data_IF_482001988521
#
_entry.id   IF_482001988521
#
_cell.length_a   1.000
_cell.length_b   1.000
_cell.length_c   1.000
_cell.angle_alpha   90.00
_cell.angle_beta   90.00
_cell.angle_gamma   90.00
#
_symmetry.space_group_name_H-M   'P 1'
#
loop_
_entity.id
_entity.type
_entity.pdbx_description
1 polymer ?
#
# COMPACT_ATOMS: atom_id res chain seq x y z
N UNK A 1 11.19 20.33 -9.96
CA UNK A 1 9.70 20.86 -9.30
C UNK A 1 8.21 20.48 -9.78
N UNK A 2 8.84 20.73 -11.82
CA UNK A 2 7.69 21.03 -12.42
C UNK A 2 6.91 19.21 -12.87
N UNK A 3 7.55 18.12 -12.55
CA UNK A 3 7.74 16.79 -12.62
C UNK A 3 6.52 16.57 -11.60
N UNK A 4 6.19 17.04 -10.53
CA UNK A 4 5.34 16.68 -9.31
C UNK A 4 3.91 17.50 -9.63
N UNK A 5 4.14 18.64 -10.26
CA UNK A 5 3.22 19.52 -10.54
C UNK A 5 2.45 18.74 -11.50
N UNK A 6 3.31 18.30 -12.23
CA UNK A 6 2.57 18.13 -13.55
C UNK A 6 1.80 16.77 -13.35
N UNK A 7 2.36 15.73 -13.02
CA UNK A 7 1.71 14.89 -12.27
C UNK A 7 0.24 15.13 -11.46
N UNK A 8 1.05 15.57 -10.31
CA UNK A 8 -0.37 15.95 -9.41
C UNK A 8 -1.89 17.10 -10.31
N UNK A 9 -1.43 17.39 -11.43
CA UNK A 9 -2.34 18.19 -12.04
C UNK A 9 -3.34 16.85 -12.89
N UNK A 10 -2.05 15.88 -12.94
CA UNK A 10 -2.89 15.23 -13.80
C UNK A 10 -3.71 13.84 -13.01
N UNK A 11 -3.61 13.86 -11.83
CA UNK A 11 -4.26 13.12 -10.87
C UNK A 11 -5.62 14.11 -10.27
N UNK A 12 -5.53 15.03 -10.30
CA UNK A 12 -6.76 16.18 -9.59
C UNK A 12 -8.01 15.87 -9.73
N UNK A 13 -8.43 15.30 -10.85
CA UNK A 13 -9.78 14.91 -11.38
C UNK A 13 -9.85 13.16 -12.05
N UNK A 14 -9.17 12.67 -11.74
CA UNK A 14 -9.58 11.11 -11.97
C UNK A 14 -10.08 9.91 -10.65
N UNK A 15 -10.69 9.07 -11.09
CA UNK A 15 -11.64 7.86 -10.55
C UNK A 15 -10.25 7.45 -9.32
N UNK A 16 -9.07 7.87 -9.85
CA UNK A 16 -7.65 7.39 -8.59
C UNK A 16 -8.07 8.26 -7.20
N UNK A 17 -8.46 9.71 -7.52
CA UNK A 17 -9.28 10.13 -6.05
C UNK A 17 -9.71 9.50 -5.76
N UNK A 18 -11.36 8.94 -6.02
CA UNK A 18 -12.38 8.57 -5.37
C UNK A 18 -12.14 7.37 -5.31
N UNK A 19 -11.12 6.69 -5.45
CA UNK A 19 -10.55 5.19 -5.03
C UNK A 19 -10.00 5.37 -3.79
N UNK A 20 -9.12 6.10 -3.27
CA UNK A 20 -8.39 6.68 -1.92
C UNK A 20 -9.63 6.49 -1.08
N UNK A 21 -11.03 7.28 -1.14
CA UNK A 21 -12.09 6.79 -0.64
C UNK A 21 -12.53 5.97 -0.37
N UNK A 22 -12.67 5.43 -1.21
CA UNK A 22 -13.98 3.86 -1.61
C UNK A 22 -13.13 2.70 -0.91
N UNK A 23 -11.91 2.41 -1.22
CA UNK A 23 -11.39 1.15 -0.90
C UNK A 23 -10.58 1.34 0.62
N UNK A 24 -11.22 2.25 1.39
CA UNK A 24 -10.55 2.01 3.00
C UNK A 24 -11.70 1.72 3.57
N UNK A 25 -12.80 2.79 3.04
CA UNK A 25 -14.61 2.74 3.25
C UNK A 25 -15.04 1.05 3.16
N UNK A 26 -14.87 0.28 2.10
CA UNK A 26 -15.25 -0.97 1.69
C UNK A 26 -14.29 -1.78 2.66
N UNK A 27 -12.95 -1.55 3.46
CA UNK A 27 -12.30 -2.49 4.17
C UNK A 27 -12.96 -2.33 5.65
N UNK A 28 -13.32 -1.10 5.91
CA UNK A 28 -14.44 -0.34 7.23
C UNK A 28 -15.41 -1.44 7.53
N UNK A 29 -16.46 -1.68 6.21
CA UNK A 29 -17.26 -2.07 5.91
C UNK A 29 -17.25 -3.54 5.91
N UNK A 30 -16.32 -4.19 5.92
CA UNK A 30 -15.50 -5.58 5.30
C UNK A 30 -15.74 -6.07 6.81
N UNK A 31 -14.49 -5.10 7.70
CA UNK A 31 -13.91 -5.72 8.91
C UNK A 31 -14.87 -5.12 10.16
N UNK A 32 -16.15 -4.81 9.51
CA UNK A 32 -17.08 -4.78 10.49
C UNK A 32 -18.06 -5.64 10.41
N UNK A 33 -18.41 -6.16 9.38
CA UNK A 33 -19.21 -7.42 8.86
C UNK A 33 -18.17 -8.68 9.62
N UNK A 34 -16.82 -9.10 9.32
CA UNK A 34 -16.24 -10.00 9.88
C UNK A 34 -15.74 -10.06 11.34
N UNK A 35 -15.55 -8.74 12.02
CA UNK A 35 -14.78 -8.74 13.52
C UNK A 35 -16.40 -7.90 14.27
N UNK A 36 -17.11 -7.87 13.80
CA UNK A 36 -18.13 -7.53 14.70
C UNK A 36 -18.00 -6.06 15.30
N UNK A 37 -18.40 -5.43 16.55
CA UNK A 37 -17.78 -4.47 17.12
C UNK A 37 -16.84 -4.98 18.41
N UNK A 38 -16.70 -5.54 18.87
CA UNK A 38 -15.29 -6.46 19.41
C UNK A 38 -14.28 -6.39 18.43
N UNK A 39 -14.26 -7.02 17.34
CA UNK A 39 -13.13 -7.03 16.42
C UNK A 39 -12.24 -5.90 15.43
N UNK A 40 -13.41 -4.95 15.38
CA UNK A 40 -13.23 -3.69 13.87
C UNK A 40 -12.06 -3.52 14.11
N UNK A 41 -11.52 -2.84 15.46
CA UNK A 41 -10.46 -2.27 14.76
C UNK A 41 -9.00 -2.88 14.01
N UNK A 42 -8.64 -3.87 15.00
CA UNK A 42 -8.04 -4.90 14.66
C UNK A 42 -7.96 -5.25 13.14
N UNK A 43 -9.40 -5.97 12.64
CA UNK A 43 -9.74 -6.49 11.44
C UNK A 43 -9.85 -5.60 10.58
N UNK A 44 -9.72 -4.31 10.91
CA UNK A 44 -9.79 -3.40 9.93
C UNK A 44 -8.24 -3.28 9.22
N UNK A 45 -7.79 -3.41 10.60
CA UNK A 45 -5.60 -2.81 9.70
C UNK A 45 -5.67 -4.43 9.29
N UNK A 46 -6.19 -6.19 9.66
CA UNK A 46 -5.81 -6.76 9.04
C UNK A 46 -5.97 -7.11 7.72
N UNK A 47 -6.98 -7.14 7.53
CA UNK A 47 -7.77 -6.99 6.64
C UNK A 47 -7.77 -5.48 4.84
N UNK A 48 -6.93 -4.14 5.76
CA UNK A 48 -6.10 -3.69 5.13
C UNK A 48 -4.79 -3.89 4.32
N UNK A 49 -4.05 -4.21 5.34
CA UNK A 49 -2.70 -4.43 5.12
C UNK A 49 -2.73 -5.74 4.06
N UNK A 50 -3.53 -7.16 4.72
CA UNK A 50 -3.89 -8.78 3.89
C UNK A 50 -3.99 -8.80 2.58
N UNK A 51 -5.22 -7.55 2.38
CA UNK A 51 -5.67 -7.40 0.81
C UNK A 51 -5.83 -6.52 0.04
N UNK A 52 -6.79 -5.93 0.83
CA UNK A 52 -7.17 -4.46 0.05
C UNK A 52 -6.62 -3.40 -0.56
N UNK A 53 -4.95 -3.44 0.77
CA UNK A 53 -4.52 -2.44 0.20
C UNK A 53 -3.53 -2.87 -1.02
N UNK A 54 -2.66 -4.30 -0.80
CA UNK A 54 -2.10 -4.89 -2.60
C UNK A 54 -3.25 -4.59 -3.65
N UNK A 55 -4.02 -5.02 -3.44
CA UNK A 55 -5.29 -4.30 -4.43
C UNK A 55 -5.74 -2.99 -5.05
N UNK A 56 -5.62 -2.20 -4.03
CA UNK A 56 -5.63 -0.62 -4.27
C UNK A 56 -4.48 -0.26 -5.06
N UNK A 57 -3.53 -0.46 -4.58
CA UNK A 57 -1.78 -0.62 -4.64
C UNK A 57 -2.00 -0.73 -6.00
N UNK A 58 -2.07 -1.91 -6.51
CA UNK A 58 -2.12 -2.12 -7.96
C UNK A 58 -3.56 -1.35 -9.11
N UNK A 59 -4.31 -0.88 -8.33
CA UNK A 59 -5.58 -0.39 -9.23
C UNK A 59 -4.94 1.00 -9.61
N UNK A 60 -4.32 1.47 -8.62
CA UNK A 60 -3.93 2.62 -8.78
C UNK A 60 -2.40 3.06 -9.88
N UNK A 61 -1.58 1.72 -9.42
CA UNK A 61 -0.60 1.58 -10.61
C UNK A 61 -1.30 1.72 -12.00
N UNK A 62 -2.01 0.36 -12.13
CA UNK A 62 -2.65 0.41 -13.00
C UNK A 62 -3.53 1.29 -13.94
N UNK A 63 -4.39 1.94 -13.39
CA UNK A 63 -5.34 3.53 -13.67
C UNK A 63 -4.07 4.87 -14.01
N UNK A 64 -2.97 4.53 -13.13
CA UNK A 64 -2.05 5.70 -13.37
C UNK A 64 -1.28 5.16 -15.04
N UNK A 65 -0.83 4.16 -15.43
CA UNK A 65 -0.28 3.46 -16.05
C UNK A 65 -1.29 3.94 -17.77
N UNK A 66 -2.23 3.21 -17.52
CA UNK A 66 -3.23 3.17 -18.63
C UNK A 66 -3.75 4.56 -18.92
N UNK A 67 -4.12 5.75 -18.51
CA UNK A 67 -4.30 7.34 -18.80
C UNK A 67 -3.24 7.95 -19.73
N UNK A 68 -1.71 7.62 -19.24
CA UNK A 68 -0.73 7.43 -20.09
C UNK A 68 -0.58 6.79 -21.46
N UNK A 69 -1.54 5.51 -21.73
CA UNK A 69 -1.36 5.14 -22.70
C UNK A 69 -2.48 5.30 -23.92
N UNK A 70 -3.77 5.57 -22.78
CA UNK A 70 -5.06 6.16 -23.71
C UNK A 70 -4.25 7.79 -24.00
N UNK A 71 -3.72 8.91 -23.57
CA UNK A 71 -2.88 9.94 -23.84
C UNK A 71 -2.31 10.06 -24.70
N UNK A 72 -1.44 9.27 -25.66
CA UNK A 72 -0.34 9.02 -26.44
C UNK A 72 0.45 7.83 -26.24
N UNK A 73 -0.09 6.50 -25.66
CA UNK A 73 1.45 5.63 -25.61
C UNK A 73 2.21 5.70 -25.22
N UNK A 74 2.95 7.19 -24.16
CA UNK A 74 3.93 7.55 -24.07
C UNK A 74 4.91 8.80 -25.01
N UNK A 75 4.39 8.48 -26.12
CA UNK A 75 5.20 9.12 -27.25
C UNK A 75 5.59 10.78 -26.66
N UNK A 76 4.33 11.43 -26.32
CA UNK A 76 4.75 12.48 -25.53
C UNK A 76 6.19 12.43 -24.15
N UNK A 77 5.98 11.72 -24.05
CA UNK A 77 7.07 11.61 -22.58
C UNK A 77 8.07 10.77 -23.46
N UNK A 78 8.30 10.13 -24.24
CA UNK A 78 9.69 9.30 -25.04
C UNK A 78 10.02 11.28 -25.82
N UNK A 79 9.20 12.09 -26.52
CA UNK A 79 9.76 12.62 -27.28
C UNK A 79 10.26 14.20 -26.44
N UNK A 80 10.06 14.24 -25.06
CA UNK A 80 10.27 14.88 -24.42
C UNK A 80 11.95 15.22 -23.75
N UNK A 81 12.45 16.45 -23.95
CA UNK A 81 14.03 16.50 -23.06
C UNK A 81 13.89 16.13 -21.89
N UNK A 82 13.38 15.07 -21.17
CA UNK A 82 12.92 14.80 -20.05
C UNK A 82 13.46 13.54 -19.10
N UNK A 83 14.14 13.34 -18.48
CA UNK A 83 14.96 12.23 -17.80
C UNK A 83 13.83 11.41 -17.49
N UNK A 84 13.32 10.39 -18.13
CA UNK A 84 12.26 9.19 -18.08
C UNK A 84 12.80 8.58 -16.40
N UNK A 85 13.39 8.35 -15.67
CA UNK A 85 14.13 7.87 -14.42
C UNK A 85 13.59 8.63 -13.39
N UNK A 86 13.49 10.19 -13.70
CA UNK A 86 12.91 11.20 -12.51
C UNK A 86 11.63 11.01 -12.44
N UNK A 87 10.91 11.03 -13.95
CA UNK A 87 9.28 10.69 -13.91
C UNK A 87 8.75 9.35 -13.57
N UNK A 88 9.45 8.43 -13.56
CA UNK A 88 9.00 7.07 -13.42
C UNK A 88 9.11 7.09 -11.55
N UNK A 89 10.25 8.10 -10.74
CA UNK A 89 10.31 8.45 -9.16
C UNK A 89 9.32 9.23 -8.76
N UNK A 90 9.10 10.57 -9.92
CA UNK A 90 7.78 11.37 -9.27
C UNK A 90 6.50 10.73 -9.46
N UNK A 91 6.56 10.02 -10.42
CA UNK A 91 4.90 9.12 -10.14
C UNK A 91 5.06 8.01 -9.13
N UNK A 92 6.31 7.51 -8.76
CA UNK A 92 5.64 6.81 -7.17
C UNK A 92 6.05 7.66 -6.19
N UNK A 93 5.98 8.92 -6.10
CA UNK A 93 6.09 9.47 -5.01
C UNK A 93 4.75 10.12 -4.43
N UNK A 94 4.11 10.43 -6.05
CA UNK A 94 2.36 11.12 -5.88
C UNK A 94 1.76 9.63 -5.67
N UNK A 95 2.01 8.47 -5.85
CA UNK A 95 1.07 7.20 -5.68
C UNK A 95 1.05 7.08 -3.85
N UNK A 96 2.41 7.09 -3.77
CA UNK A 96 2.75 7.38 -2.40
C UNK A 96 1.87 8.05 -1.23
N UNK A 97 2.06 9.08 -1.57
CA UNK A 97 1.53 10.73 -1.16
C UNK A 97 -0.18 10.35 -1.09
N UNK A 98 -0.48 9.87 -2.28
CA UNK A 98 -2.36 9.20 -2.19
C UNK A 98 -2.72 8.37 -1.23
N UNK A 99 -1.54 7.15 -1.41
CA UNK A 99 -1.75 6.13 -0.17
C UNK A 99 -1.62 6.63 1.51
N UNK A 100 -0.65 7.70 1.30
CA UNK A 100 -0.66 8.34 3.06
C UNK A 100 -2.25 9.18 3.44
N UNK A 101 -2.82 9.85 2.14
CA UNK A 101 -4.13 10.04 2.55
C UNK A 101 -5.49 9.58 2.75
N UNK A 102 -4.86 8.02 2.20
CA UNK A 102 -5.77 6.77 2.17
C UNK A 102 -5.91 6.11 3.41
N UNK A 103 -4.46 6.14 4.22
CA UNK A 103 -4.17 5.78 5.23
C UNK A 103 -4.57 6.50 6.82
N UNK A 104 -4.60 7.98 6.15
CA UNK A 104 -5.21 8.79 7.39
C UNK A 104 -6.52 8.63 7.66
N UNK A 105 -6.92 8.54 6.24
CA UNK A 105 -8.73 8.21 6.07
C UNK A 105 -9.30 7.26 7.03
N UNK A 106 -8.35 6.03 6.33
CA UNK A 106 -8.52 4.62 7.31
C UNK A 106 -8.35 4.72 8.60
N UNK A 107 -7.31 5.47 9.18
CA UNK A 107 -7.04 5.75 10.84
C UNK A 107 -8.50 6.64 11.42
N UNK A 108 -9.07 7.68 11.08
CA UNK A 108 -10.28 8.49 11.12
C UNK A 108 -11.80 7.60 11.06
N UNK A 109 -11.74 6.02 10.39
CA UNK A 109 -12.66 5.19 10.19
C UNK A 109 -12.58 4.17 11.29
N UNK A 110 -11.76 3.56 11.41
CA UNK A 110 -11.26 3.20 12.92
C UNK A 110 -11.51 3.62 14.08
N UNK A 111 -10.95 4.70 14.28
CA UNK A 111 -11.57 5.82 15.39
C UNK A 111 -12.61 5.89 15.56
N UNK A 112 -13.82 5.77 14.82
CA UNK A 112 -15.26 5.83 15.03
C UNK A 112 -15.72 5.03 16.02
N UNK A 113 -15.11 3.85 16.11
CA UNK A 113 -15.53 2.77 16.75
C UNK A 113 -15.18 3.74 18.30
N UNK A 114 -13.88 4.38 18.80
CA UNK A 114 -13.88 5.26 19.95
C UNK A 114 -14.83 5.68 20.45
N UNK A 115 -15.93 6.43 19.67
CA UNK A 115 -17.12 7.16 20.12
C UNK A 115 -18.28 6.23 20.18
N UNK A 116 -17.82 5.07 19.61
CA UNK A 116 -19.41 4.17 19.29
C UNK A 116 -19.72 3.10 20.73
N UNK A 117 -18.65 2.71 20.67
CA UNK A 117 -17.62 1.32 21.77
C UNK A 117 -16.89 1.81 22.49
N UNK A 118 -16.80 2.81 23.16
CA UNK A 118 -15.15 3.08 24.36
C UNK A 118 -14.74 1.82 24.82
N UNK A 119 -15.85 1.23 25.24
CA UNK A 119 -15.40 -0.20 26.47
C UNK A 119 -14.62 -1.61 25.24
N UNK A 120 -14.90 -1.08 23.86
CA UNK A 120 -14.45 -2.15 22.99
C UNK A 120 -13.30 -2.14 21.91
N UNK A 121 -12.99 -0.41 21.96
CA UNK A 121 -11.71 0.03 21.57
C UNK A 121 -10.58 -0.20 22.07
N UNK A 122 -9.80 -0.77 21.33
CA UNK A 122 -8.68 -1.19 21.32
C UNK A 122 -7.39 -0.30 21.51
N UNK A 123 -7.20 0.40 20.45
CA UNK A 123 -6.51 1.34 20.03
C UNK A 123 -6.78 3.17 20.09
N UNK A 124 -6.10 4.12 20.89
CA UNK A 124 -6.27 5.09 20.34
C UNK A 124 -6.51 6.01 19.10
N UNK A 125 -7.17 7.14 18.57
CA UNK A 125 -6.91 8.36 17.72
C UNK A 125 -5.15 7.73 17.01
N UNK A 126 -3.99 8.21 17.66
CA UNK A 126 -2.65 8.10 17.43
C UNK A 126 -2.07 6.83 17.14
N UNK A 127 -2.20 5.93 18.04
CA UNK A 127 -1.81 4.57 17.40
C UNK A 127 -2.61 4.03 16.32
N UNK A 128 -3.96 4.49 15.95
CA UNK A 128 -4.66 3.88 14.54
C UNK A 128 -4.10 4.88 13.07
N UNK A 129 -3.32 6.46 13.61
CA UNK A 129 -2.58 6.81 12.24
C UNK A 129 -1.32 5.87 12.43
N UNK A 130 -0.46 5.77 13.53
CA UNK A 130 0.37 5.37 13.32
C UNK A 130 0.57 4.02 12.77
N UNK A 131 0.03 3.07 12.94
CA UNK A 131 -0.32 2.04 11.98
C UNK A 131 -0.61 1.85 10.66
N UNK A 132 -1.44 2.82 10.98
CA UNK A 132 -2.00 3.06 9.34
C UNK A 132 -1.09 3.67 8.35
N UNK A 133 0.05 4.43 8.69
CA UNK A 133 1.08 5.15 8.20
C UNK A 133 2.31 3.92 7.84
N UNK A 134 2.87 3.07 9.11
CA UNK A 134 3.18 2.10 9.05
C UNK A 134 3.16 1.38 7.96
N UNK A 135 2.22 0.84 8.24
CA UNK A 135 1.54 -0.60 7.35
C UNK A 135 1.77 0.32 5.54
N UNK A 136 1.27 1.28 5.20
CA UNK A 136 1.20 2.07 4.06
C UNK A 136 3.30 2.11 3.58
N UNK A 137 4.01 2.24 4.58
CA UNK A 137 5.34 2.66 4.39
C UNK A 137 5.85 0.96 4.28
N UNK A 138 5.76 0.25 5.12
CA UNK A 138 5.46 -1.25 5.14
C UNK A 138 5.63 -2.16 3.49
N UNK A 139 4.84 -1.21 2.66
CA UNK A 139 4.09 -1.46 1.55
C UNK A 139 4.50 -0.87 -0.07
N UNK A 140 5.24 0.37 0.56
CA UNK A 140 5.46 1.13 -0.65
C UNK A 140 6.61 0.46 -1.51
N UNK A 141 6.84 -0.66 -1.43
CA UNK A 141 8.07 -1.11 -2.22
C UNK A 141 6.89 -1.94 -3.58
N UNK A 142 6.01 -2.23 -3.23
CA UNK A 142 4.47 -2.97 -4.09
C UNK A 142 4.46 -1.59 -5.28
N UNK A 143 4.68 -0.44 -5.76
CA UNK A 143 4.19 0.34 -6.19
C UNK A 143 5.53 0.32 -7.63
N UNK A 144 6.28 0.25 -7.50
CA UNK A 144 7.19 -0.34 -8.69
C UNK A 144 7.27 -1.54 -9.60
N UNK A 145 6.98 -2.00 -8.74
CA UNK A 145 6.35 -3.86 -9.47
C UNK A 145 4.89 -3.73 -9.76
N UNK A 146 4.07 -2.94 -9.37
CA UNK A 146 2.70 -2.77 -9.88
C UNK A 146 2.89 -2.08 -11.24
N UNK A 147 3.70 -1.22 -11.31
CA UNK A 147 4.10 -0.08 -12.14
C UNK A 147 4.51 -0.79 -13.45
N UNK A 148 5.82 -1.38 -13.19
CA UNK A 148 6.68 -2.38 -14.08
C UNK A 148 5.56 -3.57 -14.81
N UNK A 149 4.84 -4.60 -14.32
CA UNK A 149 3.86 -5.26 -14.23
C UNK A 149 2.53 -5.13 -15.21
N UNK A 150 1.91 -3.75 -14.95
CA UNK A 150 1.15 -3.20 -15.37
C UNK A 150 1.58 -2.60 -16.87
N UNK A 151 2.92 -2.08 -17.19
CA UNK A 151 2.57 -1.88 -18.71
C UNK A 151 3.50 -3.28 -19.65
N UNK A 152 4.09 -4.29 -19.04
CA UNK A 152 4.26 -5.30 -19.05
C UNK A 152 2.94 -6.09 -19.37
N UNK A 153 1.90 -6.31 -18.79
CA UNK A 153 1.22 -7.23 -19.03
C UNK A 153 -0.48 -6.67 -18.87
N UNK A 154 -0.21 -5.70 -18.80
CA UNK A 154 -1.72 -4.38 -18.71
C UNK A 154 -2.41 -4.66 -17.24
N UNK A 155 -3.73 -4.50 -17.10
CA UNK A 155 -3.89 -4.37 -15.63
C UNK A 155 -4.39 -5.25 -15.12
N UNK A 156 -4.71 -6.57 -15.92
CA UNK A 156 -5.64 -7.75 -15.03
C UNK A 156 -4.39 -8.53 -14.55
N UNK A 157 -3.55 -8.14 -14.84
CA UNK A 157 -2.42 -9.86 -14.06
C UNK A 157 -1.51 -8.81 -12.79
N UNK A 158 -1.12 -7.68 -12.98
CA UNK A 158 -0.75 -6.58 -10.99
C UNK A 158 -1.77 -7.04 -10.54
N UNK A 159 -3.05 -6.90 -10.52
CA UNK A 159 -4.37 -6.70 -9.70
C UNK A 159 -4.29 -7.86 -9.48
N UNK A 160 -4.31 -9.16 -9.76
CA UNK A 160 -5.20 -10.36 -9.33
C UNK A 160 -3.75 -10.97 -8.55
N UNK A 161 -2.61 -10.77 -9.52
CA UNK A 161 -1.43 -11.20 -8.70
C UNK A 161 -0.64 -10.33 -7.45
N UNK A 162 -1.06 -9.32 -7.51
CA UNK A 162 -0.49 -8.59 -6.09
C UNK A 162 -1.25 -9.12 -4.81
N UNK A 163 -2.76 -9.03 -5.31
CA UNK A 163 -4.15 -9.36 -4.10
C UNK A 163 -3.99 -11.16 -3.76
N UNK A 164 -3.67 -11.90 -4.42
CA UNK A 164 -3.48 -13.32 -4.05
C UNK A 164 -2.04 -13.40 -3.43
N UNK A 165 -1.11 -12.39 -4.04
CA UNK A 165 0.13 -13.16 -2.96
C UNK A 165 0.07 -12.10 -1.80
N UNK A 166 -0.88 -10.96 -1.68
CA UNK A 166 -1.15 -10.18 -0.13
C UNK A 166 -1.64 -11.23 0.22
N UNK A 167 -2.80 -11.66 -0.04
CA UNK A 167 -3.29 -12.54 1.04
C UNK A 167 -2.78 -13.65 1.16
N UNK A 168 -1.84 -14.57 0.05
CA UNK A 168 -1.51 -15.95 0.51
C UNK A 168 0.03 -16.01 1.48
N UNK A 169 0.63 -15.03 0.97
CA UNK A 169 2.01 -14.47 1.93
C UNK A 169 2.14 -13.82 3.43
N UNK A 170 0.75 -13.26 2.81
CA UNK A 170 0.72 -11.97 4.30
C UNK A 170 0.29 -12.85 5.61
N UNK A 171 -0.61 -13.68 5.07
CA UNK A 171 -1.36 -14.48 6.36
C UNK A 171 -0.52 -16.12 6.65
N UNK A 172 0.37 -16.31 5.56
CA UNK A 172 1.09 -17.47 6.00
C UNK A 172 2.08 -17.61 7.10
N UNK A 173 1.69 -17.88 8.24
CA UNK A 173 1.96 -18.15 9.56
C UNK A 173 3.28 -18.81 9.23
N UNK A 174 4.01 -19.94 8.86
CA UNK A 174 4.61 -20.98 8.60
C UNK A 174 6.06 -19.84 7.79
N UNK A 175 5.83 -18.75 6.96
CA UNK A 175 6.97 -18.17 6.93
C UNK A 175 7.21 -17.11 7.21
N UNK A 176 5.70 -16.45 7.50
CA UNK A 176 5.62 -15.29 8.80
C UNK A 176 6.42 -15.31 10.14
N UNK A 177 6.80 -16.79 10.94
CA UNK A 177 6.96 -16.87 12.17
C UNK A 177 8.46 -17.62 12.30
N UNK A 178 9.17 -17.54 11.38
CA UNK A 178 10.31 -17.96 10.61
C UNK A 178 11.50 -16.85 10.13
N UNK A 179 12.90 -16.86 10.11
CA UNK A 179 13.56 -15.87 9.16
C UNK A 179 13.77 -15.94 7.84
N UNK A 180 12.30 -17.01 7.13
CA UNK A 180 12.02 -16.19 6.03
C UNK A 180 11.68 -15.02 5.43
N UNK A 181 10.81 -14.33 7.18
CA UNK A 181 10.30 -12.99 6.87
C UNK A 181 10.86 -12.13 6.31
N UNK A 182 12.14 -12.03 6.26
CA UNK A 182 13.35 -11.30 5.64
C UNK A 182 13.29 -11.28 4.51
N UNK A 183 13.19 -12.13 3.54
CA UNK A 183 13.19 -12.34 2.47
C UNK A 183 11.76 -11.83 1.49
N UNK A 184 10.24 -12.21 2.20
CA UNK A 184 9.02 -12.20 1.79
C UNK A 184 8.67 -10.93 1.89
N UNK A 185 8.65 -9.71 0.72
CA UNK A 185 8.25 -8.85 1.08
C UNK A 185 6.80 -8.17 1.00
N UNK A 186 5.60 -9.11 1.39
CA UNK A 186 4.19 -9.23 1.53
C UNK A 186 4.25 -9.69 2.90
N UNK A 187 4.79 -10.10 3.63
CA UNK A 187 5.27 -10.53 5.36
C UNK A 187 5.41 -9.36 6.28
N UNK A 188 6.34 -8.10 5.32
CA UNK A 188 6.60 -7.06 5.65
C UNK A 188 5.95 -6.30 6.36
N UNK A 189 4.51 -6.30 6.00
CA UNK A 189 3.22 -5.05 6.77
C UNK A 189 2.82 -6.17 7.93
N UNK A 190 2.34 -7.47 7.86
CA UNK A 190 2.21 -8.38 9.13
C UNK A 190 3.33 -8.17 10.48
N UNK A 191 4.68 -8.04 9.90
CA UNK A 191 5.56 -8.09 10.87
C UNK A 191 5.85 -6.59 11.57
N UNK A 192 5.09 -5.58 10.56
CA UNK A 192 5.58 -4.30 11.56
C UNK A 192 3.97 -4.32 12.15
N UNK A 193 2.77 -4.60 11.79
CA UNK A 193 1.67 -4.94 12.88
C UNK A 193 2.18 -5.61 13.80
N UNK A 194 2.60 -6.68 14.10
CA UNK A 194 2.91 -7.61 15.19
C UNK A 194 3.16 -7.07 16.26
N UNK A 195 3.96 -5.83 16.40
CA UNK A 195 4.95 -5.58 17.74
C UNK A 195 4.02 -3.75 17.99
N UNK A 196 3.53 -3.28 16.55
CA UNK A 196 3.11 -2.07 16.66
C UNK A 196 1.66 -1.65 16.70
N UNK A 197 0.74 -3.05 16.69
CA UNK A 197 -0.50 -2.92 16.88
C UNK A 197 -1.10 -4.59 17.96
N UNK A 198 -0.21 -5.46 17.87
CA UNK A 198 -0.30 -6.56 18.56
C UNK A 198 -0.82 -7.50 18.04
N UNK A 199 -1.38 -6.93 16.32
CA UNK A 199 -2.00 -7.95 15.51
C UNK A 199 -0.84 -8.89 15.23
N UNK A 200 -1.56 -10.52 15.20
CA UNK A 200 -0.90 -11.81 14.80
C UNK A 200 -0.93 -12.07 13.38
N UNK A 201 -0.10 -12.60 13.09
CA UNK A 201 0.27 -12.89 11.21
C UNK A 201 -0.92 -13.57 10.85
N UNK A 202 -1.75 -14.08 11.49
CA UNK A 202 -3.28 -15.29 11.80
C UNK A 202 -4.66 -13.95 12.24
N UNK A 203 -4.22 -12.69 12.16
CA UNK A 203 -4.78 -11.58 12.60
C UNK A 203 -5.47 -11.37 13.56
N UNK A 204 -4.97 -12.87 14.56
CA UNK A 204 -5.37 -12.67 15.86
C UNK A 204 -4.97 -11.06 16.94
N UNK A 205 -5.76 -10.82 17.92
CA UNK A 205 -5.03 -9.70 18.72
C UNK A 205 -4.52 -10.19 20.11
N UNK A 206 -3.13 -10.01 20.40
CA UNK A 206 -2.46 -10.98 21.16
C UNK A 206 -2.06 -9.48 22.50
N UNK A 207 -2.08 -8.02 22.08
CA UNK A 207 -1.99 -6.71 22.82
C UNK A 207 -0.60 -6.88 23.17
N UNK A 208 0.11 -7.87 23.02
CA UNK A 208 1.50 -7.17 23.17
C UNK A 208 2.27 -6.15 22.40
N UNK A 209 1.61 -4.75 22.57
CA UNK A 209 2.49 -3.62 21.42
C UNK A 209 3.31 -2.74 22.79
N UNK A 210 4.14 -2.73 21.59
CA UNK A 210 5.87 -2.53 22.31
C UNK A 210 6.76 -2.11 20.53
N UNK A 211 7.71 -1.38 21.37
CA UNK A 211 8.84 -0.66 20.39
C UNK A 211 9.77 -1.74 20.13
N UNK A 212 9.72 -2.49 19.00
CA UNK A 212 10.90 -3.53 18.68
C UNK A 212 11.63 -2.86 17.20
N UNK A 213 12.99 -3.83 17.03
CA UNK A 213 13.70 -3.28 15.89
C UNK A 213 13.03 -4.40 15.05
N UNK A 214 11.78 -4.71 14.83
CA UNK A 214 11.31 -5.34 13.38
C UNK A 214 10.66 -4.27 12.41
N UNK A 215 10.36 -3.33 13.25
CA UNK A 215 9.34 -2.29 12.59
C UNK A 215 10.42 -1.63 12.27
N UNK A 216 11.74 -1.10 12.24
CA UNK A 216 12.84 -0.40 11.58
C UNK A 216 13.26 -1.46 10.89
N UNK A 217 13.67 -2.53 10.63
CA UNK A 217 13.77 -3.57 9.51
C UNK A 217 12.56 -4.10 8.89
N UNK A 218 11.46 -3.77 9.11
CA UNK A 218 10.53 -3.68 7.75
C UNK A 218 10.47 -2.73 7.00
N UNK A 219 10.40 -1.23 7.50
CA UNK A 219 10.32 0.06 6.63
C UNK A 219 11.86 0.11 5.87
N UNK A 220 12.77 -0.32 6.30
CA UNK A 220 13.98 -0.33 6.02
C UNK A 220 14.24 -0.93 4.38
N UNK A 221 13.55 -2.29 4.47
CA UNK A 221 13.67 -3.51 3.69
C UNK A 221 12.95 -2.81 2.66
N UNK A 222 11.35 -1.84 3.04
CA UNK A 222 10.68 -1.81 1.79
C UNK A 222 10.82 -0.81 1.13
N UNK A 223 11.68 0.41 1.88
CA UNK A 223 11.99 1.62 0.86
C UNK A 223 13.31 0.93 0.10
N UNK A 224 14.18 -0.06 1.06
CA UNK A 224 15.39 -0.53 -0.26
C UNK A 224 14.57 -1.08 -1.03
N UNK A 225 13.82 -2.03 -1.45
CA UNK A 225 13.26 -2.81 -2.05
C UNK A 225 12.91 -1.85 -3.73
N UNK A 226 11.81 -0.94 -2.94
CA UNK A 226 11.12 0.11 -3.62
C UNK A 226 12.45 1.14 -4.28
N UNK A 227 13.35 1.42 -4.12
CA UNK A 227 14.58 1.82 -4.84
C UNK A 227 15.20 1.00 -6.00
N UNK A 228 15.36 -0.27 -5.11
CA UNK A 228 15.81 -1.12 -6.56
C UNK A 228 15.53 -1.28 -7.68
N UNK A 229 13.45 -1.38 -7.55
CA UNK A 229 12.73 -1.87 -8.20
C UNK A 229 12.38 -0.71 -8.81
N UNK A 230 12.39 0.83 -8.70
CA UNK A 230 12.05 1.84 -9.37
C UNK A 230 13.37 2.16 -10.00
N UNK A 231 14.68 1.67 -10.04
CA UNK A 231 16.07 1.70 -10.60
C UNK A 231 15.99 0.79 -12.02
N UNK A 232 15.28 -0.12 -11.39
CA UNK A 232 15.52 -1.61 -12.44
C UNK A 232 14.05 -1.00 -13.51
N UNK A 233 13.06 -0.82 -12.85
CA UNK A 233 11.93 -0.42 -13.87
C UNK A 233 12.02 0.85 -14.68
N UNK A 234 13.11 1.80 -14.27
CA UNK A 234 13.32 3.63 -14.87
C UNK A 234 14.19 2.68 -16.08
N UNK A 235 15.28 2.17 -15.51
CA UNK A 235 16.15 1.34 -17.15
C UNK A 235 15.18 0.25 -18.22
N UNK A 236 14.57 -0.39 -17.57
CA UNK A 236 13.94 -0.70 -18.76
C UNK A 236 12.80 0.37 -19.52
N UNK A 237 12.04 0.99 -18.86
CA UNK A 237 11.79 1.83 -19.66
C UNK A 237 12.48 2.73 -20.42
N UNK A 238 13.53 3.00 -20.14
CA UNK A 238 14.28 4.03 -20.97
C UNK A 238 14.86 3.09 -22.07
N UNK A 239 14.59 1.84 -22.34
CA UNK A 239 15.20 0.68 -23.87
C UNK A 239 14.02 0.75 -24.74
N UNK A 240 12.84 0.91 -23.63
CA UNK A 240 11.98 1.43 -25.14
C UNK A 240 11.60 2.85 -25.91
N UNK A 241 12.72 3.41 -25.54
CA UNK A 241 12.56 4.70 -26.83
C UNK A 241 13.87 3.92 -27.89
#
# INVERSE_FOLDING_TARGET
MDYLKSEHLKFKRTISNKLIFIVPLITAIFAWIMGGYMGYQYMTLYWWYAFLLPGAIAILCSLSHRKEENAGKYYSVFSMPVNLSRFEFAKGIILVEKLLVSAIFLALLISISNIIAPATAVYSLLHSITGSIGIILASVWQIPLCLYLARKTGMFVPIVLNTILGIVLSTATALGNTIAWWFVPYCWAAKLAEPLMGIEINGTYAGNCGFSIAIMISISLSILLFLILSYADAKDFSKGR
#
